data_IF_712156089010
#
_entry.id   IF_712156089010
#
_cell.length_a   1.000
_cell.length_b   1.000
_cell.length_c   1.000
_cell.angle_alpha   90.00
_cell.angle_beta   90.00
_cell.angle_gamma   90.00
#
_symmetry.space_group_name_H-M   'P 1'
#
loop_
_entity.id
_entity.type
_entity.pdbx_description
1 polymer ?
#
# COMPACT_ATOMS: atom_id res chain seq x y z
N UNK A 1 8.32 6.88 -14.18
CA UNK A 1 8.72 5.27 -13.55
C UNK A 1 8.08 3.99 -13.26
N UNK A 2 8.03 2.77 -14.02
CA UNK A 2 7.88 1.87 -13.59
C UNK A 2 7.28 1.48 -11.85
N UNK A 3 6.43 1.47 -11.39
CA UNK A 3 5.99 1.04 -10.34
C UNK A 3 6.84 0.38 -9.78
N UNK A 4 7.95 0.57 -8.79
CA UNK A 4 8.69 -0.15 -8.04
C UNK A 4 8.56 -1.07 -6.90
N UNK A 5 7.17 -1.36 -6.86
CA UNK A 5 6.35 -2.42 -6.04
C UNK A 5 7.28 -3.38 -5.86
N UNK A 6 8.00 -3.65 -6.53
CA UNK A 6 8.38 -5.54 -6.70
C UNK A 6 7.27 -6.54 -7.46
N UNK A 7 6.31 -5.92 -7.23
CA UNK A 7 4.97 -6.93 -8.14
C UNK A 7 5.20 -7.43 -9.54
N UNK A 8 5.05 -8.69 -9.74
CA UNK A 8 5.13 -9.53 -10.91
C UNK A 8 4.03 -9.07 -11.99
N UNK A 9 3.07 -8.24 -11.97
CA UNK A 9 2.05 -7.80 -12.51
C UNK A 9 1.56 -6.76 -11.65
N UNK A 10 0.79 -5.57 -13.22
CA UNK A 10 0.22 -4.55 -12.35
C UNK A 10 -0.32 -4.66 -11.03
N UNK A 11 -0.85 -3.74 -9.91
CA UNK A 11 -1.65 -4.56 -9.02
C UNK A 11 -1.91 -2.38 -7.94
N UNK A 12 -2.89 -2.98 -7.34
CA UNK A 12 -4.08 -2.10 -6.89
C UNK A 12 -3.75 -2.30 -5.18
N UNK A 13 -3.20 -0.56 -4.17
CA UNK A 13 -3.47 -0.95 -3.37
C UNK A 13 -5.32 -0.54 -2.70
N UNK A 14 -5.66 -1.33 -1.81
CA UNK A 14 -7.04 -0.88 -1.51
C UNK A 14 -7.27 -0.37 -0.29
N UNK A 15 -6.78 1.04 -0.47
CA UNK A 15 -7.53 1.84 0.73
C UNK A 15 -8.94 0.97 1.89
N UNK A 16 -10.02 0.85 1.05
CA UNK A 16 -11.20 -0.08 1.48
C UNK A 16 -10.96 -1.10 2.45
N UNK A 17 -9.55 -1.82 2.33
CA UNK A 17 -9.64 -3.21 2.97
C UNK A 17 -8.43 -2.78 3.67
N UNK A 18 -8.14 -1.28 4.49
CA UNK A 18 -7.66 -1.46 5.32
C UNK A 18 -7.52 -2.28 6.62
N UNK A 19 -6.11 -3.08 7.26
CA UNK A 19 -6.84 -3.66 8.34
C UNK A 19 -5.46 -3.31 9.18
N UNK A 20 -5.57 -3.40 10.73
CA UNK A 20 -4.35 -3.65 11.58
C UNK A 20 -3.90 -5.35 11.48
N UNK A 21 -2.82 -5.53 11.67
CA UNK A 21 -2.32 -7.19 11.75
C UNK A 21 -1.24 -7.34 12.55
N UNK A 22 -1.07 -7.98 13.74
CA UNK A 22 -0.01 -8.54 14.24
C UNK A 22 1.43 -8.57 13.18
N UNK A 23 2.46 -8.50 13.60
CA UNK A 23 3.61 -8.77 13.23
C UNK A 23 4.15 -9.78 13.13
N UNK A 24 3.27 -10.75 13.84
CA UNK A 24 3.74 -12.71 13.55
C UNK A 24 3.29 -12.94 12.53
N UNK A 25 1.77 -12.40 11.73
CA UNK A 25 1.67 -12.12 10.45
C UNK A 25 2.26 -12.27 9.52
N UNK A 26 3.52 -11.38 8.88
CA UNK A 26 4.50 -11.07 8.44
C UNK A 26 5.03 -12.31 7.98
N UNK A 27 4.88 -13.08 7.14
CA UNK A 27 5.28 -13.82 6.36
C UNK A 27 6.33 -13.64 5.70
N UNK A 28 7.47 -14.36 5.71
CA UNK A 28 8.83 -14.14 4.32
C UNK A 28 9.45 -12.63 4.11
N UNK A 29 10.46 -12.52 3.12
CA UNK A 29 11.04 -11.21 3.31
C UNK A 29 10.59 -9.92 2.53
N UNK A 30 10.30 -8.88 2.69
CA UNK A 30 10.05 -7.98 1.93
C UNK A 30 10.08 -7.62 0.15
N UNK A 31 9.12 -8.06 0.08
CA UNK A 31 8.60 -8.40 -1.76
C UNK A 31 9.04 -6.76 -2.24
N UNK A 32 8.76 -5.68 -1.95
CA UNK A 32 9.47 -4.68 -2.77
C UNK A 32 9.53 -2.98 -1.92
N UNK A 33 9.11 -2.18 -2.25
CA UNK A 33 8.84 -0.61 -1.67
C UNK A 33 7.92 0.05 -2.56
N UNK A 34 7.31 0.61 -2.31
CA UNK A 34 6.45 1.88 -3.40
C UNK A 34 7.25 2.63 -3.18
N UNK A 35 7.25 3.38 -4.60
CA UNK A 35 7.23 4.73 -4.89
C UNK A 35 6.74 5.63 -4.30
N UNK A 36 7.57 7.49 -3.96
CA UNK A 36 6.62 8.21 -3.45
C UNK A 36 5.94 8.94 -3.41
N UNK A 37 5.72 9.02 -4.95
CA UNK A 37 4.31 9.06 -5.86
C UNK A 37 2.70 8.17 -5.22
N UNK A 38 3.42 6.97 -5.32
CA UNK A 38 2.35 5.86 -4.68
C UNK A 38 1.51 6.26 -3.58
N UNK A 39 3.14 5.99 -2.80
CA UNK A 39 2.49 5.86 -1.38
C UNK A 39 2.09 7.76 -1.11
N UNK A 40 2.24 8.65 -1.73
CA UNK A 40 1.37 10.04 -1.73
C UNK A 40 -0.24 9.62 -2.01
N UNK A 41 -0.24 9.05 -3.06
CA UNK A 41 -2.11 8.81 -3.53
C UNK A 41 -2.42 7.78 -2.86
N UNK A 42 -1.86 7.21 -2.20
CA UNK A 42 -2.23 5.94 -1.19
C UNK A 42 -2.60 6.57 0.04
N UNK A 43 -2.03 7.77 0.90
CA UNK A 43 -2.27 8.33 1.52
C UNK A 43 -3.32 9.58 1.51
N UNK A 44 -3.93 10.08 0.24
CA UNK A 44 -5.11 10.99 0.08
C UNK A 44 -6.20 9.72 -0.41
N UNK A 45 -6.07 8.27 -0.52
CA UNK A 45 -7.16 7.31 -0.59
C UNK A 45 -7.53 7.08 0.68
N UNK A 46 -6.51 6.90 1.89
CA UNK A 46 -6.51 6.42 2.83
C UNK A 46 -7.55 7.91 3.94
N UNK A 47 -7.65 8.93 3.40
CA UNK A 47 -7.81 9.81 3.78
C UNK A 47 -9.11 10.50 3.90
N UNK A 48 -9.25 9.95 2.23
CA UNK A 48 -11.14 10.10 1.70
C UNK A 48 -11.38 8.96 2.14
N UNK A 49 -10.92 7.42 2.23
CA UNK A 49 -12.08 6.24 3.05
C UNK A 49 -11.87 6.41 4.11
N UNK A 50 -10.92 6.69 5.59
CA UNK A 50 -11.47 7.03 6.65
C UNK A 50 -12.34 8.48 7.00
N UNK A 51 -12.76 9.43 5.95
CA UNK A 51 -13.09 10.47 6.42
C UNK A 51 -12.83 11.70 7.08
N UNK A 52 -11.76 12.14 6.79
CA UNK A 52 -10.31 12.51 7.50
C UNK A 52 -9.72 13.68 6.91
N UNK A 53 -10.57 14.09 5.61
CA UNK A 53 -10.71 15.34 4.78
C UNK A 53 -11.23 16.97 5.42
#
# INVERSE_FOLDING_TARGET
EPDESGMPRESKAQAEQVRSVSVRRLDGDPVGKLSTRTLAALEEALRLHLDLL
#
